data_IF_926699662241
#
_entry.id   IF_926699662241
#
_cell.length_a   1.000
_cell.length_b   1.000
_cell.length_c   1.000
_cell.angle_alpha   90.00
_cell.angle_beta   90.00
_cell.angle_gamma   90.00
#
_symmetry.space_group_name_H-M   'P 1'
#
loop_
_entity.id
_entity.type
_entity.pdbx_description
1 polymer ?
#
# COMPACT_ATOMS: atom_id res chain seq x y z
N UNK A 1 28.06 11.55 48.79
CA UNK A 1 29.08 11.92 47.45
C UNK A 1 29.42 10.65 46.80
N UNK A 2 28.92 9.92 46.07
CA UNK A 2 29.42 8.76 45.88
C UNK A 2 28.92 8.32 44.08
N UNK A 3 29.45 8.67 43.30
CA UNK A 3 28.49 8.94 41.73
C UNK A 3 27.89 7.03 41.30
N UNK A 4 26.93 6.75 41.31
CA UNK A 4 27.09 5.82 40.41
C UNK A 4 26.60 6.21 38.70
N UNK A 5 27.75 5.23 37.87
CA UNK A 5 28.03 5.53 36.56
C UNK A 5 26.62 5.13 35.88
N UNK A 6 26.56 6.04 35.03
CA UNK A 6 25.50 5.95 33.76
C UNK A 6 25.52 4.51 33.34
N UNK A 7 24.80 3.84 32.85
CA UNK A 7 24.23 2.52 31.89
C UNK A 7 23.90 4.28 30.60
N UNK A 8 24.73 3.43 30.04
CA UNK A 8 24.27 4.32 28.50
C UNK A 8 22.88 3.68 27.65
N UNK A 9 22.08 4.82 27.84
CA UNK A 9 21.06 3.99 26.78
C UNK A 9 21.55 3.95 26.13
N UNK A 10 21.43 2.69 24.87
CA UNK A 10 21.65 2.59 23.62
C UNK A 10 20.25 3.45 23.37
N UNK A 11 21.58 4.27 22.08
CA UNK A 11 20.95 5.46 21.00
C UNK A 11 19.68 5.11 20.56
N UNK A 12 18.91 5.62 20.68
CA UNK A 12 17.50 5.91 19.87
C UNK A 12 17.28 5.73 18.59
N UNK A 13 17.64 4.79 17.88
CA UNK A 13 17.11 4.60 16.87
C UNK A 13 15.49 5.13 16.86
N UNK A 14 15.82 6.55 16.33
CA UNK A 14 14.71 7.52 16.20
C UNK A 14 13.87 6.35 15.66
N UNK A 15 12.25 6.16 16.24
CA UNK A 15 11.19 5.47 15.14
C UNK A 15 10.71 6.09 14.08
N UNK A 16 10.93 6.99 14.02
CA UNK A 16 10.36 7.94 12.64
C UNK A 16 10.99 7.57 11.85
N UNK A 17 12.61 7.88 11.51
CA UNK A 17 13.62 7.54 10.89
C UNK A 17 13.45 6.29 10.27
N UNK A 18 13.21 5.05 10.74
CA UNK A 18 12.72 3.80 10.26
C UNK A 18 11.21 3.72 9.65
N UNK A 19 10.32 4.72 9.93
CA UNK A 19 9.26 4.29 9.27
C UNK A 19 9.26 5.68 7.90
N UNK A 20 10.04 6.58 7.84
CA UNK A 20 10.16 7.23 7.01
C UNK A 20 11.05 7.05 5.59
N UNK A 21 12.57 5.96 6.28
CA UNK A 21 13.00 5.35 5.11
C UNK A 21 12.23 4.35 4.59
N UNK A 22 11.31 3.56 5.42
CA UNK A 22 10.45 2.03 4.94
C UNK A 22 9.11 2.92 3.94
N UNK A 23 8.35 4.05 4.13
CA UNK A 23 7.87 4.72 3.79
C UNK A 23 8.47 5.34 1.84
N UNK A 24 9.51 5.82 2.05
CA UNK A 24 10.42 6.51 0.97
C UNK A 24 10.68 4.95 0.41
N UNK A 25 10.74 4.25 0.89
CA UNK A 25 11.23 2.98 -0.16
C UNK A 25 10.15 2.40 -1.09
N UNK A 26 9.21 2.78 0.00
CA UNK A 26 7.75 1.62 -0.97
C UNK A 26 7.37 2.98 -1.80
N UNK A 27 7.23 4.48 -1.59
CA UNK A 27 7.30 4.78 -2.75
C UNK A 27 8.05 4.83 -4.11
N UNK A 28 9.08 4.18 -3.74
CA UNK A 28 10.29 4.24 -4.86
C UNK A 28 9.76 3.09 -5.53
N UNK A 29 9.48 2.05 -5.01
CA UNK A 29 9.08 0.58 -5.31
C UNK A 29 8.56 0.52 -5.93
N UNK A 30 6.88 1.82 -5.63
CA UNK A 30 5.96 1.50 -6.77
C UNK A 30 5.68 2.27 -8.09
N UNK A 31 6.61 3.54 -7.98
CA UNK A 31 7.10 4.05 -9.29
C UNK A 31 7.97 2.90 -10.17
N UNK A 32 8.92 2.80 -9.59
CA UNK A 32 9.50 1.94 -10.16
C UNK A 32 9.11 0.92 -11.13
N UNK A 33 8.16 0.32 -10.86
CA UNK A 33 7.33 -1.11 -10.88
C UNK A 33 6.41 -0.60 -12.22
N UNK A 34 5.87 0.64 -12.67
CA UNK A 34 5.58 1.09 -13.40
C UNK A 34 6.14 1.43 -14.62
N UNK A 35 7.31 1.65 -14.59
CA UNK A 35 8.45 1.89 -15.77
C UNK A 35 8.75 0.85 -16.51
N UNK A 36 8.98 -0.06 -15.75
CA UNK A 36 9.27 -1.78 -15.96
C UNK A 36 8.23 -2.21 -16.67
N UNK A 37 6.86 -2.06 -16.23
CA UNK A 37 5.87 -2.31 -17.09
C UNK A 37 5.34 -1.92 -18.64
N UNK A 38 5.85 -0.86 -18.46
CA UNK A 38 5.87 0.51 -19.75
C UNK A 38 6.86 0.33 -20.81
N UNK A 39 8.14 -0.59 -20.14
CA UNK A 39 9.67 -0.57 -20.85
C UNK A 39 9.16 -2.08 -21.38
N UNK A 40 8.70 -3.15 -21.04
CA UNK A 40 7.93 -4.49 -21.09
C UNK A 40 6.93 -4.35 -22.59
N UNK A 41 5.70 -3.67 -21.94
CA UNK A 41 4.47 -3.31 -23.15
C UNK A 41 4.98 -3.07 -24.41
N UNK A 42 6.52 -2.07 -24.19
CA UNK A 42 6.97 -1.09 -25.49
C UNK A 42 7.77 -2.44 -26.46
N UNK A 43 8.51 -2.88 -25.63
CA UNK A 43 9.29 -4.76 -26.12
C UNK A 43 8.41 -5.34 -27.05
N UNK A 44 6.78 -5.77 -26.38
CA UNK A 44 6.05 -6.07 -27.02
C UNK A 44 5.01 -5.43 -28.44
N UNK A 45 5.43 -4.03 -28.28
CA UNK A 45 4.84 -3.78 -29.49
C UNK A 45 5.34 -2.97 -30.69
N UNK A 46 6.98 -3.49 -30.05
CA UNK A 46 8.01 -3.38 -31.07
C UNK A 46 8.14 -4.40 -31.93
N UNK A 47 7.95 -5.49 -31.80
CA UNK A 47 7.67 -6.72 -32.55
C UNK A 47 6.13 -6.94 -33.21
N UNK A 48 5.46 -5.96 -33.37
CA UNK A 48 4.28 -5.84 -34.33
C UNK A 48 4.34 -4.41 -34.94
N UNK A 49 4.34 -3.37 -34.23
CA UNK A 49 4.29 -1.87 -34.66
C UNK A 49 5.64 -1.47 -35.44
N UNK A 50 6.76 -2.28 -34.97
CA UNK A 50 7.80 -1.06 -35.70
C UNK A 50 8.54 -0.26 -34.40
N UNK A 51 9.46 0.45 -34.89
CA UNK A 51 10.24 0.92 -33.83
C UNK A 51 10.14 2.56 -33.50
N UNK A 52 9.41 2.87 -34.78
CA UNK A 52 8.48 3.90 -34.46
C UNK A 52 7.97 4.62 -33.54
N UNK A 53 6.50 3.74 -33.85
CA UNK A 53 5.45 3.13 -33.19
C UNK A 53 5.51 3.00 -31.52
N UNK A 54 6.56 2.04 -31.70
CA UNK A 54 6.50 1.68 -30.39
C UNK A 54 7.63 2.24 -29.52
N UNK A 55 8.38 3.37 -29.50
CA UNK A 55 9.36 4.24 -28.85
C UNK A 55 7.99 5.81 -28.94
N UNK A 56 7.56 6.60 -29.74
CA UNK A 56 6.65 7.26 -29.48
C UNK A 56 5.48 6.97 -28.28
N UNK A 57 4.92 5.20 -28.56
CA UNK A 57 4.25 4.98 -27.50
C UNK A 57 4.84 5.12 -26.14
N UNK A 58 6.03 4.36 -26.16
CA UNK A 58 6.99 4.39 -24.66
C UNK A 58 7.01 5.87 -24.39
N UNK A 59 7.62 6.58 -24.99
CA UNK A 59 7.79 7.81 -24.51
C UNK A 59 6.32 9.08 -23.97
N UNK A 60 5.32 8.57 -24.79
CA UNK A 60 4.13 9.44 -24.77
C UNK A 60 3.65 8.93 -23.63
N UNK A 61 3.69 7.29 -23.27
CA UNK A 61 2.93 6.95 -21.97
C UNK A 61 3.85 7.32 -20.49
N UNK A 62 5.38 7.32 -20.94
CA UNK A 62 6.40 7.86 -20.37
C UNK A 62 5.86 9.34 -19.07
N UNK A 63 5.87 10.38 -20.20
CA UNK A 63 5.26 11.41 -20.12
C UNK A 63 3.85 11.72 -19.60
N UNK A 64 3.17 10.83 -19.71
CA UNK A 64 1.75 10.96 -19.26
C UNK A 64 1.93 10.36 -17.84
N UNK A 65 2.68 9.35 -17.36
CA UNK A 65 3.13 9.16 -16.12
C UNK A 65 3.62 10.28 -15.39
N UNK A 66 4.90 11.09 -15.61
CA UNK A 66 5.15 12.03 -14.83
C UNK A 66 4.69 12.91 -14.67
N UNK A 67 3.39 13.65 -16.17
CA UNK A 67 2.65 14.66 -15.45
C UNK A 67 1.73 14.11 -14.71
N UNK A 68 1.04 13.03 -14.55
CA UNK A 68 0.14 12.35 -13.34
C UNK A 68 0.69 12.65 -12.08
N UNK A 69 1.57 12.21 -12.27
CA UNK A 69 2.48 12.49 -10.79
C UNK A 69 2.71 13.70 -10.17
N UNK A 70 3.55 14.33 -11.23
CA UNK A 70 3.60 16.61 -10.80
C UNK A 70 1.93 16.40 -10.55
N UNK A 71 0.71 15.75 -10.66
CA UNK A 71 -0.49 16.52 -10.80
C UNK A 71 -0.75 16.05 -9.43
N UNK A 72 -0.85 14.91 -9.10
CA UNK A 72 -1.11 14.59 -7.84
C UNK A 72 -0.65 14.70 -6.13
N UNK A 73 0.78 14.83 -7.17
CA UNK A 73 1.93 15.94 -5.68
C UNK A 73 1.51 17.29 -5.47
N UNK A 74 0.96 18.45 -6.57
CA UNK A 74 0.52 19.61 -6.21
C UNK A 74 -1.08 19.18 -5.74
N UNK A 75 -1.81 18.41 -6.14
CA UNK A 75 -3.21 18.29 -5.41
C UNK A 75 -3.09 17.96 -4.12
N UNK A 76 -2.39 16.60 -3.48
CA UNK A 76 -2.23 16.71 -1.74
C UNK A 76 -1.22 17.52 -1.31
N UNK A 77 -1.10 19.00 -1.84
CA UNK A 77 -0.56 20.45 -1.19
C UNK A 77 -1.73 21.14 -1.06
N UNK A 78 -2.80 20.83 -1.89
CA UNK A 78 -4.55 22.11 -1.48
C UNK A 78 -5.18 21.13 -1.01
N UNK A 79 -5.58 20.41 -0.51
CA UNK A 79 -6.88 19.72 0.15
C UNK A 79 -7.54 20.64 1.20
N UNK A 80 -8.78 21.09 0.66
CA UNK A 80 -9.67 21.37 0.56
C UNK A 80 -11.04 21.21 -0.26
N UNK A 81 -11.67 20.21 0.21
CA UNK A 81 -13.60 20.33 0.05
C UNK A 81 -13.74 20.37 -1.18
N UNK A 82 -13.09 20.41 -2.60
CA UNK A 82 -13.07 20.50 -4.04
C UNK A 82 -12.74 19.41 -4.97
N UNK A 83 -11.43 18.97 -4.84
CA UNK A 83 -10.81 17.88 -5.38
C UNK A 83 -11.04 16.23 -5.84
N UNK A 84 -11.98 16.03 -4.87
CA UNK A 84 -12.90 14.42 -5.16
C UNK A 84 -12.78 13.94 -6.55
N UNK A 85 -13.00 14.92 -7.93
CA UNK A 85 -13.23 13.98 -9.42
C UNK A 85 -12.51 14.26 -10.20
N UNK A 86 -10.98 15.41 -9.93
CA UNK A 86 -9.70 15.47 -10.33
C UNK A 86 -9.06 14.47 -10.51
N UNK A 87 -8.67 13.72 -9.26
CA UNK A 87 -8.31 12.31 -9.26
C UNK A 87 -8.42 11.29 -10.62
N UNK A 88 -9.65 11.28 -10.44
CA UNK A 88 -10.41 10.15 -11.25
C UNK A 88 -9.83 10.53 -12.47
N UNK A 89 -10.05 11.54 -13.01
CA UNK A 89 -10.00 12.36 -14.10
C UNK A 89 -8.57 12.23 -14.55
N UNK A 90 -7.59 12.69 -14.18
CA UNK A 90 -6.44 12.60 -14.04
C UNK A 90 -5.64 10.91 -14.66
N UNK A 91 -6.30 10.42 -13.30
CA UNK A 91 -5.91 8.78 -13.69
C UNK A 91 -6.50 8.04 -14.82
N UNK A 92 -7.77 8.72 -15.02
CA UNK A 92 -8.28 8.22 -16.45
C UNK A 92 -7.77 8.57 -17.69
N UNK A 93 -6.92 9.39 -17.68
CA UNK A 93 -6.48 10.33 -19.03
C UNK A 93 -5.15 10.04 -19.35
N UNK A 94 -4.67 9.24 -17.67
CA UNK A 94 -3.05 8.54 -18.70
C UNK A 94 -3.82 7.07 -18.49
N UNK A 95 -4.16 6.48 -18.37
CA UNK A 95 -5.04 5.42 -18.89
C UNK A 95 -5.11 5.10 -20.64
N UNK A 96 -5.87 6.18 -21.04
CA UNK A 96 -5.83 6.23 -21.84
C UNK A 96 -4.85 6.28 -22.90
N UNK A 97 -3.64 6.71 -22.47
CA UNK A 97 -2.75 6.46 -22.94
C UNK A 97 -1.89 4.90 -23.16
N UNK A 98 -2.17 4.30 -21.69
CA UNK A 98 -1.76 2.77 -22.10
C UNK A 98 -2.61 2.08 -22.93
N UNK A 99 -4.42 2.37 -22.86
CA UNK A 99 -5.28 1.98 -23.94
C UNK A 99 -4.91 1.74 -25.43
N UNK A 100 -3.89 2.88 -25.70
CA UNK A 100 -3.07 2.98 -26.38
C UNK A 100 -2.91 1.71 -27.34
N UNK A 101 -1.54 0.93 -27.07
CA UNK A 101 -1.35 -0.37 -26.54
C UNK A 101 -1.55 -1.29 -27.48
N UNK A 102 -2.83 -1.79 -27.00
CA UNK A 102 -3.63 -2.50 -27.28
C UNK A 102 -4.40 -2.29 -28.74
N UNK A 103 -4.44 -1.46 -28.80
CA UNK A 103 -5.35 -0.69 -30.05
C UNK A 103 -4.42 -1.04 -31.32
N UNK A 104 -2.60 -0.35 -30.65
CA UNK A 104 -1.67 -0.22 -31.71
C UNK A 104 -1.48 -1.75 -32.06
N UNK A 105 -1.45 -2.50 -31.61
CA UNK A 105 -0.86 -4.17 -31.27
C UNK A 105 -1.80 -4.44 -32.40
N UNK A 106 -3.41 -4.27 -32.05
CA UNK A 106 -4.36 -4.65 -32.76
C UNK A 106 -4.34 -4.57 -34.33
N UNK A 107 -4.55 -3.45 -34.35
CA UNK A 107 -4.40 -2.83 -35.33
C UNK A 107 -3.07 -2.71 -36.52
N UNK A 108 -1.88 -3.37 -36.04
CA UNK A 108 -0.61 -3.19 -36.17
C UNK A 108 -0.42 -3.92 -38.00
N UNK A 109 -1.33 -4.82 -38.37
CA UNK A 109 -1.83 -5.76 -39.77
C UNK A 109 -0.59 -7.27 -39.33
N UNK A 110 0.27 -7.35 -38.30
CA UNK A 110 1.02 -8.20 -38.02
C UNK A 110 0.25 -9.35 -37.51
N UNK A 111 0.89 -10.76 -37.99
CA UNK A 111 -0.12 -12.20 -37.70
C UNK A 111 0.19 -12.11 -35.99
N UNK A 112 1.26 -11.88 -35.18
CA UNK A 112 1.05 -11.63 -33.72
C UNK A 112 0.20 -10.74 -32.70
N UNK A 113 -0.70 -9.59 -33.83
CA UNK A 113 -0.82 -8.21 -33.41
C UNK A 113 -2.42 -8.10 -32.61
N UNK A 114 -2.97 -9.31 -33.24
CA UNK A 114 -4.28 -9.07 -32.46
C UNK A 114 -4.26 -10.05 -31.17
N UNK A 115 -3.31 -11.11 -30.48
CA UNK A 115 -2.74 -12.22 -29.78
C UNK A 115 -2.40 -10.87 -28.84
N UNK A 116 -1.08 -10.21 -28.97
CA UNK A 116 -1.26 -9.52 -28.56
C UNK A 116 -2.07 -8.01 -28.13
N UNK A 117 -2.67 -7.42 -29.13
CA UNK A 117 -3.73 -6.58 -28.30
C UNK A 117 -4.64 -6.69 -26.97
N UNK A 118 -4.90 -8.48 -27.44
CA UNK A 118 -6.14 -8.82 -26.32
C UNK A 118 -5.25 -9.03 -25.06
N UNK A 119 -3.91 -9.35 -24.93
CA UNK A 119 -3.04 -10.26 -24.18
C UNK A 119 -3.05 -8.67 -23.34
N UNK A 120 -2.62 -7.19 -23.65
CA UNK A 120 -2.57 -6.44 -23.67
C UNK A 120 -3.63 -5.53 -22.91
N UNK A 121 -4.83 -5.83 -23.41
CA UNK A 121 -6.33 -5.29 -23.22
C UNK A 121 -6.12 -5.64 -21.52
N UNK A 122 -6.21 -7.19 -21.43
CA UNK A 122 -6.73 -7.99 -20.36
C UNK A 122 -5.87 -7.56 -19.17
N UNK A 123 -4.32 -7.64 -19.33
CA UNK A 123 -3.14 -7.37 -18.63
C UNK A 123 -3.60 -5.43 -17.92
N UNK A 124 -3.86 -4.56 -18.71
CA UNK A 124 -4.45 -2.95 -18.80
C UNK A 124 -5.76 -3.19 -17.60
N UNK A 125 -6.51 -4.00 -17.74
CA UNK A 125 -7.78 -4.19 -16.81
C UNK A 125 -7.28 -4.79 -15.40
N UNK A 126 -6.22 -5.48 -15.10
CA UNK A 126 -5.57 -6.28 -13.99
C UNK A 126 -5.27 -5.08 -13.60
N UNK A 127 -4.07 -4.63 -14.25
CA UNK A 127 -3.39 -3.54 -13.61
C UNK A 127 -3.75 -2.38 -12.86
N UNK A 128 -5.16 -1.66 -13.96
CA UNK A 128 -6.16 -1.00 -12.88
C UNK A 128 -6.57 -1.21 -11.91
N UNK A 129 -7.26 -2.67 -11.58
CA UNK A 129 -8.06 -2.82 -10.60
C UNK A 129 -6.87 -3.59 -9.29
N UNK A 130 -5.73 -3.79 -10.16
CA UNK A 130 -4.89 -4.34 -9.05
C UNK A 130 -4.56 -2.98 -7.76
N UNK A 131 -4.06 -1.91 -8.92
CA UNK A 131 -3.89 -0.57 -8.33
C UNK A 131 -5.36 -0.08 -7.13
N UNK A 132 -6.58 -0.04 -7.39
CA UNK A 132 -7.50 0.60 -7.11
C UNK A 132 -8.42 -0.53 -6.58
N UNK A 133 -7.51 -1.46 -5.63
CA UNK A 133 -8.58 -2.57 -4.64
C UNK A 133 -9.18 -2.26 -3.92
N UNK A 134 -8.86 -1.11 -2.93
CA UNK A 134 -9.61 -0.58 -1.72
C UNK A 134 -10.90 0.59 -2.34
N UNK A 135 -10.61 0.35 -3.92
CA UNK A 135 -11.87 1.44 -4.72
C UNK A 135 -12.67 1.26 -5.81
N UNK A 136 -13.24 -0.25 -5.82
CA UNK A 136 -13.88 -1.10 -7.15
C UNK A 136 -14.46 0.03 -7.88
N UNK A 137 -15.78 1.40 -7.84
CA UNK A 137 -16.44 2.23 -8.12
C UNK A 137 -15.24 2.88 -9.18
N UNK A 138 -14.07 3.26 -8.23
CA UNK A 138 -12.87 4.19 -9.34
C UNK A 138 -11.90 2.95 -10.53
N UNK A 139 -11.80 2.40 -9.42
CA UNK A 139 -11.38 1.10 -11.19
C UNK A 139 -12.16 1.03 -12.48
N UNK A 140 -13.81 1.12 -12.25
CA UNK A 140 -14.37 1.20 -13.62
C UNK A 140 -14.16 2.06 -14.52
N UNK A 141 -14.37 3.79 -13.47
CA UNK A 141 -14.21 4.91 -14.45
C UNK A 141 -12.55 4.67 -14.70
N UNK A 142 -11.86 4.84 -14.43
CA UNK A 142 -10.21 4.71 -14.65
C UNK A 142 -10.22 3.74 -15.93
N UNK A 143 -10.82 2.68 -15.68
CA UNK A 143 -10.23 1.73 -16.64
C UNK A 143 -11.44 1.65 -18.00
N UNK A 144 -12.30 2.70 -17.96
CA UNK A 144 -13.18 2.89 -19.71
C UNK A 144 -11.94 2.83 -20.39
N UNK A 145 -10.87 3.72 -20.66
CA UNK A 145 -10.12 4.01 -21.38
C UNK A 145 -10.26 2.32 -22.52
N UNK A 146 -9.95 1.41 -21.07
CA UNK A 146 -9.80 0.06 -22.32
C UNK A 146 -11.03 -0.37 -22.40
N UNK A 147 -12.26 -0.19 -21.88
CA UNK A 147 -13.69 -0.35 -22.51
C UNK A 147 -13.99 0.26 -23.90
N UNK A 148 -13.34 1.63 -23.91
CA UNK A 148 -13.23 1.94 -25.14
C UNK A 148 -12.28 1.66 -26.28
N UNK A 149 -11.51 1.09 -25.97
CA UNK A 149 -10.88 0.28 -26.50
C UNK A 149 -11.14 -1.03 -26.94
N UNK A 150 -11.84 -1.92 -26.21
CA UNK A 150 -12.44 -2.73 -26.26
C UNK A 150 -13.87 -2.76 -27.05
N UNK A 151 -14.42 -1.62 -27.13
CA UNK A 151 -15.23 -1.36 -28.08
C UNK A 151 -14.96 -1.75 -29.78
N UNK A 152 -13.92 -0.73 -29.64
CA UNK A 152 -13.40 -0.52 -31.28
C UNK A 152 -12.98 -1.82 -31.75
N UNK A 153 -12.38 -2.36 -31.03
CA UNK A 153 -11.99 -3.87 -31.21
C UNK A 153 -12.56 -4.48 -31.92
N UNK A 154 -14.07 -4.69 -30.73
CA UNK A 154 -15.55 -5.50 -30.88
C UNK A 154 -15.86 -5.01 -32.05
N UNK A 155 -16.07 -3.69 -32.33
CA UNK A 155 -16.69 -2.83 -33.66
C UNK A 155 -15.69 -3.44 -34.53
N UNK A 156 -14.66 -3.45 -35.09
CA UNK A 156 -13.27 -3.89 -36.46
C UNK A 156 -14.04 -5.18 -36.58
N UNK A 157 -14.34 -6.15 -35.27
CA UNK A 157 -14.49 -7.24 -35.92
C UNK A 157 -16.04 -7.95 -36.16
N UNK A 158 -16.81 -7.01 -36.35
CA UNK A 158 -18.28 -6.89 -36.52
C UNK A 158 -18.90 -7.81 -37.65
N UNK A 159 -19.31 -8.83 -37.65
CA UNK A 159 -19.85 -9.72 -38.74
C UNK A 159 -18.80 -11.08 -38.77
N UNK A 160 -17.92 -10.89 -38.61
CA UNK A 160 -17.06 -11.87 -38.58
C UNK A 160 -17.04 -13.04 -37.21
N UNK A 161 -16.72 -14.26 -37.75
CA UNK A 161 -16.57 -15.35 -36.44
C UNK A 161 -15.49 -15.01 -34.99
N UNK A 162 -14.59 -13.96 -35.78
CA UNK A 162 -13.34 -13.56 -34.37
C UNK A 162 -14.48 -12.80 -33.38
N UNK A 163 -15.43 -11.94 -33.43
CA UNK A 163 -16.52 -11.47 -32.78
C UNK A 163 -16.42 -12.28 -31.52
N UNK A 164 -17.07 -13.55 -32.17
CA UNK A 164 -17.58 -14.53 -30.37
C UNK A 164 -16.12 -14.69 -29.91
N UNK A 165 -15.41 -15.23 -30.43
CA UNK A 165 -13.99 -15.10 -29.94
C UNK A 165 -14.12 -14.50 -28.48
N UNK A 166 -13.94 -13.03 -29.34
CA UNK A 166 -13.39 -12.07 -28.51
C UNK A 166 -14.18 -11.55 -27.59
N UNK A 167 -15.30 -11.78 -27.68
CA UNK A 167 -16.68 -11.44 -26.35
C UNK A 167 -16.54 -12.74 -25.50
N UNK A 168 -16.42 -14.03 -25.90
CA UNK A 168 -15.94 -14.81 -24.83
C UNK A 168 -14.81 -14.84 -23.64
N UNK A 169 -14.01 -13.79 -24.37
CA UNK A 169 -13.15 -13.38 -23.28
C UNK A 169 -13.41 -12.51 -22.26
N UNK A 170 -14.55 -12.21 -22.34
CA UNK A 170 -14.95 -11.09 -21.63
C UNK A 170 -15.71 -11.52 -19.95
N UNK A 171 -16.01 -12.66 -19.75
CA UNK A 171 -16.67 -12.97 -18.81
C UNK A 171 -15.85 -13.75 -17.98
N UNK A 172 -14.32 -14.59 -18.53
CA UNK A 172 -12.95 -14.75 -18.16
C UNK A 172 -12.57 -13.58 -17.56
N UNK A 173 -12.22 -12.47 -17.99
CA UNK A 173 -11.29 -11.37 -17.64
C UNK A 173 -12.23 -11.10 -16.19
N UNK A 174 -13.78 -10.53 -16.25
CA UNK A 174 -14.72 -10.18 -15.16
C UNK A 174 -14.50 -10.71 -14.05
N UNK A 175 -14.50 -12.23 -14.56
CA UNK A 175 -14.40 -13.25 -13.15
C UNK A 175 -12.77 -13.24 -12.91
N UNK A 176 -12.07 -12.62 -13.59
CA UNK A 176 -10.34 -12.78 -12.65
C UNK A 176 -10.84 -11.39 -12.03
N UNK A 177 -10.97 -10.44 -12.54
CA UNK A 177 -11.04 -9.04 -11.96
C UNK A 177 -12.25 -9.10 -10.58
N UNK A 178 -12.66 -10.00 -10.56
CA UNK A 178 -13.89 -9.98 -9.27
C UNK A 178 -13.54 -11.02 -8.44
N UNK A 179 -12.70 -11.94 -8.78
CA UNK A 179 -11.88 -12.64 -7.91
C UNK A 179 -10.93 -11.67 -6.91
N UNK A 180 -9.40 -11.09 -8.12
CA UNK A 180 -8.56 -10.04 -7.89
C UNK A 180 -9.29 -9.11 -6.55
N UNK A 181 -10.66 -8.27 -6.89
CA UNK A 181 -10.84 -7.38 -5.90
C UNK A 181 -11.29 -8.49 -4.56
N UNK A 182 -12.06 -9.09 -4.82
CA UNK A 182 -12.80 -9.84 -3.16
C UNK A 182 -11.82 -10.29 -2.62
N UNK A 183 -10.85 -10.85 -2.66
CA UNK A 183 -9.32 -11.56 -2.44
C UNK A 183 -8.76 -10.55 -1.91
N UNK A 184 -8.56 -9.14 -2.76
CA UNK A 184 -7.90 -8.17 -1.87
C UNK A 184 -8.49 -7.86 -1.02
N UNK A 185 -9.66 -7.17 -0.41
CA UNK A 185 -10.57 -6.48 0.04
C UNK A 185 -10.85 -7.72 1.19
N UNK A 186 -10.80 -8.91 1.21
CA UNK A 186 -10.92 -9.58 2.14
C UNK A 186 -9.18 -10.29 2.75
N UNK A 187 -8.54 -9.91 2.17
CA UNK A 187 -6.95 -9.38 2.65
C UNK A 187 -6.90 -8.67 3.79
N UNK A 188 -7.02 -7.54 3.27
CA UNK A 188 -7.69 -5.99 3.68
C UNK A 188 -7.81 -5.94 5.14
N UNK A 189 -9.38 -6.67 5.47
CA UNK A 189 -10.53 -6.39 6.07
C UNK A 189 -9.36 -7.39 7.71
N UNK A 190 -9.03 -8.96 6.85
CA UNK A 190 -8.24 -9.84 7.88
C UNK A 190 -6.99 -8.94 8.58
N UNK A 191 -6.34 -8.24 7.83
CA UNK A 191 -5.24 -7.29 8.47
C UNK A 191 -5.74 -6.57 9.59
N UNK A 192 -6.83 -5.77 9.09
CA UNK A 192 -6.91 -4.75 9.96
C UNK A 192 -8.02 -5.57 11.31
N UNK A 193 -8.86 -6.41 10.90
CA UNK A 193 -9.47 -6.89 12.24
C UNK A 193 -8.03 -7.33 13.26
N UNK A 194 -7.08 -8.35 12.31
CA UNK A 194 -6.04 -8.37 13.11
C UNK A 194 -5.09 -7.35 13.92
N UNK A 195 -5.30 -6.51 12.87
CA UNK A 195 -4.18 -4.92 13.71
C UNK A 195 -5.17 -4.61 14.99
N UNK A 196 -5.82 -4.60 15.06
CA UNK A 196 -7.34 -3.88 16.31
C UNK A 196 -6.89 -5.12 17.41
N UNK A 197 -7.35 -6.53 16.73
CA UNK A 197 -7.25 -7.24 18.07
C UNK A 197 -5.66 -7.04 18.97
N UNK A 198 -4.73 -7.27 17.84
CA UNK A 198 -3.26 -7.17 19.10
C UNK A 198 -3.23 -5.52 19.21
N UNK A 199 -3.62 -4.08 19.15
CA UNK A 199 -3.80 -3.36 19.60
C UNK A 199 -4.31 -3.10 21.30
N UNK A 200 -5.61 -3.96 21.29
CA UNK A 200 -6.55 -4.32 22.25
C UNK A 200 -5.41 -5.16 23.16
N UNK A 201 -4.74 -6.45 22.51
CA UNK A 201 -4.31 -7.08 23.58
C UNK A 201 -3.14 -6.53 24.40
N UNK A 202 -2.12 -4.90 23.41
CA UNK A 202 -1.29 -4.40 23.87
C UNK A 202 -1.84 -3.67 24.95
N UNK A 203 -2.46 -2.85 24.66
CA UNK A 203 -3.70 -2.11 25.92
C UNK A 203 -3.91 -3.08 27.16
N UNK A 204 -4.39 -4.16 27.14
CA UNK A 204 -4.79 -5.42 28.09
C UNK A 204 -3.34 -5.23 28.69
N UNK A 205 -2.52 -5.54 28.14
CA UNK A 205 -0.83 -6.06 28.93
C UNK A 205 0.12 -4.81 29.35
N UNK A 206 -0.50 -3.67 29.16
CA UNK A 206 -0.01 -2.44 29.74
C UNK A 206 -0.92 -2.01 30.80
N UNK A 207 -1.94 -2.01 30.90
CA UNK A 207 -2.92 -2.03 31.50
C UNK A 207 -2.62 -3.22 32.70
N UNK A 208 -2.51 -4.52 32.66
CA UNK A 208 -2.03 -5.52 33.98
C UNK A 208 -0.54 -5.31 34.26
N UNK A 209 0.25 -4.74 33.66
CA UNK A 209 2.03 -4.35 34.04
C UNK A 209 1.56 -3.28 35.15
N UNK A 210 0.56 -2.36 34.82
CA UNK A 210 0.90 -1.02 36.02
C UNK A 210 -0.18 -1.68 36.89
N UNK A 211 -1.12 -2.28 36.80
CA UNK A 211 -1.60 -3.23 38.28
C UNK A 211 -0.43 -3.88 38.63
N UNK A 212 0.58 -4.06 38.14
CA UNK A 212 1.37 -5.11 38.60
C UNK A 212 2.81 -4.33 39.57
N UNK A 213 2.96 -3.44 38.71
CA UNK A 213 4.20 -2.68 39.48
C UNK A 213 3.53 -1.40 40.15
N UNK A 214 2.00 -0.98 40.31
CA UNK A 214 1.61 -0.14 41.62
C UNK A 214 1.37 -1.39 42.17
N UNK A 215 1.06 -2.16 42.44
CA UNK A 215 1.40 -3.48 43.51
C UNK A 215 2.88 -3.68 44.04
N UNK A 216 3.84 -3.31 43.26
CA UNK A 216 4.85 -3.73 43.87
C UNK A 216 5.42 -2.49 44.68
N UNK A 217 4.89 -1.09 44.35
CA UNK A 217 5.03 -0.19 44.85
C UNK A 217 4.47 -0.16 45.96
N UNK A 218 3.46 -0.27 46.43
CA UNK A 218 2.99 -0.23 47.57
C UNK A 218 3.68 -1.41 48.15
N UNK A 219 3.94 -2.93 47.81
CA UNK A 219 4.60 -3.73 48.78
C UNK A 219 5.95 -2.84 49.15
N UNK A 220 6.42 -2.07 48.36
CA UNK A 220 8.39 -1.56 48.59
C UNK A 220 8.03 -0.25 49.91
N UNK A 221 6.66 0.46 49.55
CA UNK A 221 6.46 1.08 50.52
C UNK A 221 6.04 0.64 52.22
N UNK A 222 5.49 -0.22 52.21
CA UNK A 222 4.51 -0.72 53.43
C UNK A 222 5.87 -1.44 53.74
N UNK A 223 7.08 -2.20 53.16
CA UNK A 223 8.10 -2.63 53.72
C UNK A 223 8.96 -1.41 54.40
N UNK A 224 9.13 -0.63 53.57
CA UNK A 224 9.83 0.83 54.10
C UNK A 224 9.48 1.15 55.03
N UNK A 225 8.27 1.23 55.80
CA UNK A 225 7.32 1.98 56.53
C UNK A 225 7.55 1.16 58.14
N UNK A 226 7.19 -0.17 57.35
CA UNK A 226 7.52 -1.12 58.87
C UNK A 226 9.07 -1.48 59.18
N UNK A 227 10.17 -1.12 58.15
CA UNK A 227 11.40 -0.95 58.35
C UNK A 227 11.59 -0.03 59.62
N UNK A 228 11.09 1.18 59.18
CA UNK A 228 11.28 2.34 59.78
C UNK A 228 11.10 2.35 61.47
N UNK A 229 9.87 2.07 61.11
CA UNK A 229 8.61 1.61 62.65
C UNK A 229 9.22 0.71 63.61
N UNK A 230 10.25 -0.55 62.91
CA UNK A 230 10.54 -1.67 63.87
C UNK A 230 12.03 -1.08 64.23
N UNK A 231 12.76 -0.09 63.41
CA UNK A 231 13.84 0.41 64.04
C UNK A 231 13.96 1.25 65.73
N UNK A 232 12.38 1.97 66.03
CA UNK A 232 12.14 2.71 66.94
C UNK A 232 12.73 2.24 68.34
N UNK A 233 11.82 0.72 68.47
CA UNK A 233 11.31 0.40 69.58
C UNK A 233 12.73 -0.74 70.05
N UNK A 234 13.40 -1.21 68.56
CA UNK A 234 14.46 -1.99 68.72
C UNK A 234 15.78 -1.07 68.95
N UNK A 235 15.89 -0.15 68.94
CA UNK A 235 17.09 0.85 69.50
C UNK A 235 16.31 0.88 71.07
N UNK A 236 15.18 1.22 71.16
CA UNK A 236 14.09 1.25 72.73
C UNK A 236 15.30 0.25 73.87
N UNK A 237 14.67 -1.06 73.27
CA UNK A 237 15.42 -2.52 73.98
C UNK A 237 16.63 -2.25 74.08
N UNK A 238 17.66 -1.85 73.18
CA UNK A 238 18.75 -2.32 73.31
C UNK A 238 19.41 -1.20 74.44
N UNK A 239 19.02 -0.14 73.67
CA UNK A 239 19.15 1.36 75.20
C UNK A 239 19.04 0.92 76.35
N UNK A 240 17.73 -0.15 76.78
CA UNK A 240 17.08 -0.75 78.20
C UNK A 240 18.24 -1.59 78.67
N UNK A 241 18.48 -2.95 77.48
CA UNK A 241 19.58 -3.58 77.86
C UNK A 241 21.01 -3.44 78.20
N UNK A 242 21.62 -2.04 77.48
CA UNK A 242 22.94 -1.42 77.77
C UNK A 242 23.04 -0.92 78.97
N UNK A 243 21.49 -0.69 79.59
CA UNK A 243 21.89 0.23 81.23
C UNK A 243 21.76 -1.00 82.18
N UNK A 244 21.17 -1.68 81.76
CA UNK A 244 21.26 -3.69 82.15
C UNK A 244 22.65 -4.58 82.65
N UNK A 245 23.77 -3.93 81.76
CA UNK A 245 25.14 -4.50 82.09
C UNK A 245 26.23 -3.41 82.47
#
# INVERSE_FOLDING_TARGET
MVESDGIGKPAGSDPDSGEAAQALRAILQTQYLRYLIIASWAVGLLATVGWTAATLWFIGTLAAGAIRGAVEKRISQRVGTGWGLVFPAVATATTAAWAAAPLLAWFSGATFGPSLGMTLLVAGYVLVFAQLRSSPRQAIVISSPYGAAALIIAGSLWGTPEFWQFLAVVPFTAAGLFVLVTMTMLREERIRAFQEHQAHLIEELESARDKANAANDAKSNFLGVISHELRTPMNGVLGAAQLLG
#
